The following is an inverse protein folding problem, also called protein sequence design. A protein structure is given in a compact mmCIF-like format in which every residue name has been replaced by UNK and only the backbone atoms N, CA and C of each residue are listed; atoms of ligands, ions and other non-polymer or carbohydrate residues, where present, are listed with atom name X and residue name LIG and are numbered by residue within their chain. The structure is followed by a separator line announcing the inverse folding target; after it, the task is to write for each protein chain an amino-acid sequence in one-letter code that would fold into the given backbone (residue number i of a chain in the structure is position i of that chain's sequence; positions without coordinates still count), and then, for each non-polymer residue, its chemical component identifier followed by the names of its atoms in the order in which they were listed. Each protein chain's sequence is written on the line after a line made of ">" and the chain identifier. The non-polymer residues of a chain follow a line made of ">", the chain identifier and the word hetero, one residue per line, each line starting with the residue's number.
data_IF_236705075978
#
_entry.id   IF_236705075978
#
_cell.length_a   1.000
_cell.length_b   1.000
_cell.length_c   1.000
_cell.angle_alpha   90.00
_cell.angle_beta   90.00
_cell.angle_gamma   90.00
#
_symmetry.space_group_name_H-M   'P 1'
#
loop_
_entity.id
_entity.type
_entity.pdbx_description
1 polymer ?
#
# COMPACT_ATOMS: atom_id res chain seq x y z
N UNK A 1 65.59 13.56 48.20
CA UNK A 1 64.02 14.48 48.17
C UNK A 1 63.57 14.58 46.45
N UNK A 2 63.86 13.91 45.74
CA UNK A 2 63.31 14.20 44.51
C UNK A 2 62.34 13.84 43.52
N UNK A 3 61.67 12.05 44.65
CA UNK A 3 60.57 11.26 44.32
C UNK A 3 59.09 11.83 44.80
N UNK A 4 59.61 13.09 45.70
CA UNK A 4 57.95 13.31 46.11
C UNK A 4 57.78 14.46 45.17
N UNK A 5 58.31 14.64 44.42
CA UNK A 5 57.97 15.74 43.73
C UNK A 5 56.91 15.74 42.39
N UNK A 6 57.98 14.25 41.71
CA UNK A 6 56.92 14.24 40.74
C UNK A 6 55.51 13.37 40.90
N UNK A 7 55.57 12.75 42.28
CA UNK A 7 53.70 12.31 43.07
C UNK A 7 52.82 13.38 42.50
N UNK A 8 53.46 14.58 43.61
CA UNK A 8 52.58 15.75 43.49
C UNK A 8 51.88 16.38 42.27
N UNK A 9 53.00 16.49 41.36
CA UNK A 9 52.64 16.83 40.09
C UNK A 9 51.92 16.08 39.28
N UNK A 10 51.61 14.97 39.14
CA UNK A 10 51.09 14.05 38.17
C UNK A 10 49.36 13.83 39.22
N UNK A 11 49.47 13.80 40.79
CA UNK A 11 47.88 14.76 41.47
C UNK A 11 47.42 15.28 41.05
N UNK A 12 47.87 16.58 40.83
CA UNK A 12 47.46 17.93 40.54
C UNK A 12 46.80 17.84 38.87
N UNK A 13 47.75 17.05 38.33
CA UNK A 13 47.30 16.49 36.70
C UNK A 13 45.84 15.71 36.45
N UNK A 14 45.32 15.01 37.68
CA UNK A 14 44.54 14.59 37.68
C UNK A 14 43.41 14.97 38.13
N UNK A 15 43.48 15.82 38.90
CA UNK A 15 42.42 16.83 39.42
C UNK A 15 41.81 17.59 38.92
N UNK A 16 42.93 18.45 37.78
CA UNK A 16 42.21 19.27 36.61
C UNK A 16 41.16 18.62 35.70
N UNK A 17 41.34 17.15 35.57
CA UNK A 17 40.76 16.66 34.33
C UNK A 17 39.07 16.82 35.03
N UNK A 18 39.00 16.45 36.09
CA UNK A 18 37.92 16.33 36.61
C UNK A 18 36.99 17.64 36.55
N UNK A 19 36.44 17.49 35.09
CA UNK A 19 35.42 18.61 34.48
C UNK A 19 34.05 18.45 34.81
N UNK A 20 34.15 19.84 35.98
CA UNK A 20 32.62 19.64 35.48
C UNK A 20 31.53 19.55 35.48
N UNK A 21 30.86 18.47 35.10
CA UNK A 21 29.59 17.98 34.37
C UNK A 21 28.58 19.14 34.76
N UNK A 22 28.94 19.81 33.65
CA UNK A 22 27.05 21.05 33.96
C UNK A 22 26.38 20.35 33.41
N UNK A 23 24.79 19.98 33.71
CA UNK A 23 24.31 19.17 33.97
C UNK A 23 23.13 20.19 32.66
N UNK A 24 23.64 19.54 31.80
CA UNK A 24 22.41 20.33 30.66
C UNK A 24 21.21 19.61 30.49
N UNK A 25 20.39 20.56 30.56
CA UNK A 25 18.79 20.77 30.25
C UNK A 25 18.51 20.60 28.91
N UNK A 26 18.17 19.66 28.59
CA UNK A 26 17.33 18.96 27.34
C UNK A 26 16.63 18.47 27.20
N UNK A 27 16.02 18.88 25.87
CA UNK A 27 14.07 18.11 25.60
C UNK A 27 14.45 16.63 24.81
N UNK A 28 13.91 16.02 25.06
CA UNK A 28 13.57 14.53 24.87
C UNK A 28 12.46 14.22 24.33
N UNK A 29 12.35 13.43 23.27
CA UNK A 29 10.82 12.95 22.73
C UNK A 29 10.36 11.64 23.39
N UNK A 30 9.09 11.89 23.39
CA UNK A 30 8.62 10.14 24.32
C UNK A 30 8.06 9.74 22.88
N UNK A 31 8.43 8.94 22.84
CA UNK A 31 7.78 7.76 21.51
C UNK A 31 7.12 6.74 22.05
N UNK A 32 7.04 6.70 22.77
CA UNK A 32 6.12 5.48 23.57
C UNK A 32 4.88 5.30 23.44
N UNK A 33 4.02 5.92 22.94
CA UNK A 33 2.58 6.17 23.08
C UNK A 33 1.84 5.42 21.58
N UNK A 34 1.27 4.09 22.26
CA UNK A 34 0.31 3.53 21.08
C UNK A 34 -0.29 4.99 20.21
N UNK A 35 -0.60 5.54 20.55
CA UNK A 35 -1.52 6.68 19.90
C UNK A 35 -1.13 7.26 18.58
N UNK A 36 0.18 7.44 18.38
CA UNK A 36 0.92 7.65 17.27
C UNK A 36 1.14 9.28 17.64
N UNK A 37 0.72 9.73 18.58
CA UNK A 37 0.65 11.34 18.73
C UNK A 37 2.20 11.63 19.42
N UNK A 38 2.93 12.46 18.72
CA UNK A 38 4.35 12.95 19.23
C UNK A 38 4.30 14.09 20.41
N UNK A 39 5.36 13.57 21.58
CA UNK A 39 5.04 14.42 23.22
C UNK A 39 6.49 14.57 23.45
N UNK A 40 7.24 15.97 23.13
CA UNK A 40 8.08 16.61 24.00
C UNK A 40 7.99 16.99 25.55
N UNK A 41 9.17 16.16 25.97
CA UNK A 41 9.54 16.48 27.66
C UNK A 41 10.53 17.24 28.04
N UNK A 42 10.69 18.42 28.03
CA UNK A 42 11.39 19.34 29.14
C UNK A 42 12.45 18.52 30.29
N UNK A 43 13.99 18.32 30.46
CA UNK A 43 14.24 17.78 31.35
C UNK A 43 14.71 18.74 32.76
N UNK A 44 13.98 19.62 32.96
CA UNK A 44 14.27 20.97 33.94
C UNK A 44 13.05 20.69 35.34
N UNK A 45 14.12 21.03 36.31
CA UNK A 45 13.30 20.96 37.61
C UNK A 45 12.68 21.86 38.14
N UNK A 46 11.43 22.48 37.00
CA UNK A 46 11.40 23.87 37.59
C UNK A 46 10.05 23.53 37.17
N UNK A 47 8.90 24.20 38.15
CA UNK A 47 7.71 24.25 38.11
C UNK A 47 6.38 25.24 36.84
N UNK A 48 7.53 25.97 36.86
CA UNK A 48 6.87 26.99 34.97
C UNK A 48 8.01 26.86 34.37
N UNK A 49 7.57 25.89 32.91
CA UNK A 49 8.40 25.86 31.90
C UNK A 49 7.19 26.71 30.62
N UNK A 50 8.22 27.19 29.98
CA UNK A 50 7.71 28.03 28.75
C UNK A 50 8.17 26.92 27.58
N UNK A 51 7.52 27.20 26.52
CA UNK A 51 7.77 26.34 25.30
C UNK A 51 8.03 27.43 24.39
N UNK A 52 8.92 27.18 23.28
CA UNK A 52 9.12 27.92 22.41
C UNK A 52 9.13 27.07 20.84
N UNK A 53 8.77 27.30 19.85
CA UNK A 53 8.77 26.59 18.44
C UNK A 53 9.85 27.91 17.34
N UNK A 54 10.87 27.79 16.90
CA UNK A 54 11.38 28.43 16.19
C UNK A 54 11.38 30.12 16.61
N UNK A 55 11.46 30.05 18.05
CA UNK A 55 11.88 31.12 18.57
C UNK A 55 10.39 32.42 18.91
N UNK A 56 9.29 31.65 18.94
CA UNK A 56 8.14 32.07 18.67
C UNK A 56 7.58 31.32 20.34
N UNK A 57 7.01 31.85 21.27
CA UNK A 57 6.49 31.49 22.36
C UNK A 57 5.07 30.44 22.27
N UNK A 58 5.23 29.01 22.25
CA UNK A 58 3.62 28.50 22.00
C UNK A 58 2.86 28.17 23.56
N UNK A 59 3.54 28.34 24.55
CA UNK A 59 3.04 28.06 25.73
C UNK A 59 1.67 29.67 26.60
N UNK A 60 0.23 28.48 26.27
CA UNK A 60 -0.26 29.34 26.96
C UNK A 60 0.07 29.62 28.25
N UNK A 61 -0.26 31.26 28.17
CA UNK A 61 -0.31 32.20 29.88
C UNK A 61 -0.71 31.16 30.83
N UNK A 62 0.03 30.80 31.56
CA UNK A 62 -0.23 30.21 32.89
C UNK A 62 -0.47 28.97 33.16
N UNK A 63 -0.24 27.97 31.99
CA UNK A 63 0.20 26.31 31.89
C UNK A 63 0.94 25.98 32.22
N UNK A 64 1.59 25.79 33.28
CA UNK A 64 2.88 25.02 33.15
C UNK A 64 2.74 23.51 32.97
N UNK A 65 3.33 23.08 32.01
CA UNK A 65 3.31 21.50 31.54
C UNK A 65 4.88 21.74 31.54
N UNK A 66 5.30 20.05 31.62
CA UNK A 66 6.66 19.64 31.22
C UNK A 66 6.68 18.63 30.22
N UNK A 67 5.63 18.92 29.79
CA UNK A 67 5.04 17.66 28.55
C UNK A 67 4.28 19.39 27.84
N UNK A 68 5.23 18.93 26.47
CA UNK A 68 4.37 19.31 25.17
C UNK A 68 3.49 18.78 24.56
N UNK A 69 2.36 18.27 23.56
CA UNK A 69 2.08 17.80 22.31
C UNK A 69 2.09 18.37 21.11
N UNK A 70 2.63 17.75 20.49
CA UNK A 70 3.10 17.88 18.92
C UNK A 70 1.61 17.42 18.28
N UNK A 71 1.00 16.86 18.78
CA UNK A 71 -0.53 16.15 18.08
C UNK A 71 0.35 14.37 17.11
N UNK A 72 -0.54 14.10 16.67
CA UNK A 72 -0.40 13.36 16.03
C UNK A 72 1.31 13.30 15.32
N UNK A 73 1.84 11.98 14.63
CA UNK A 73 2.99 11.67 14.11
C UNK A 73 2.49 12.32 12.78
N UNK A 74 1.48 11.70 12.15
CA UNK A 74 1.10 11.56 10.56
C UNK A 74 0.86 12.95 10.50
N UNK A 75 1.02 13.86 10.53
CA UNK A 75 1.05 15.50 10.44
C UNK A 75 2.04 15.92 10.08
N UNK A 76 3.34 15.21 10.40
CA UNK A 76 4.79 15.74 9.76
C UNK A 76 4.82 16.75 10.94
N UNK A 77 4.96 16.62 12.37
CA UNK A 77 5.20 17.94 12.85
C UNK A 77 6.86 18.02 12.79
N UNK A 78 7.16 19.35 12.48
CA UNK A 78 8.46 20.13 12.18
C UNK A 78 9.10 21.29 13.07
N UNK A 79 10.09 21.19 13.00
CA UNK A 79 10.62 22.86 13.78
C UNK A 79 11.46 22.75 15.08
N UNK A 80 12.18 23.46 15.41
CA UNK A 80 13.20 24.09 16.61
C UNK A 80 12.61 24.11 17.53
N UNK A 81 12.94 23.31 18.49
CA UNK A 81 11.68 23.24 19.70
C UNK A 81 13.24 23.34 20.86
N UNK A 82 12.50 24.22 21.82
CA UNK A 82 12.83 24.19 23.23
C UNK A 82 12.36 25.01 24.50
N UNK A 83 12.64 24.02 25.61
CA UNK A 83 11.63 25.02 26.62
C UNK A 83 12.81 26.06 27.38
N UNK A 84 12.41 27.08 28.24
CA UNK A 84 12.63 27.67 29.17
C UNK A 84 12.05 27.57 30.60
N UNK A 85 13.01 27.61 31.43
CA UNK A 85 12.52 28.04 32.86
C UNK A 85 12.86 29.85 33.62
N UNK A 86 12.40 29.56 34.44
CA UNK A 86 12.56 30.61 35.13
C UNK A 86 14.36 31.35 34.88
N UNK A 87 15.35 30.68 34.87
CA UNK A 87 17.08 31.33 34.99
C UNK A 87 17.38 30.74 33.69
N UNK A 88 17.26 29.10 33.45
CA UNK A 88 17.89 28.19 32.48
C UNK A 88 16.86 28.14 30.91
N UNK A 89 18.04 27.91 29.85
CA UNK A 89 17.23 27.80 29.10
C UNK A 89 17.88 26.37 28.34
N UNK A 90 16.74 25.61 27.70
CA UNK A 90 17.58 23.84 27.37
C UNK A 90 17.50 24.68 25.89
N UNK A 91 18.46 23.12 25.83
CA UNK A 91 19.18 23.20 24.07
C UNK A 91 18.34 23.20 23.31
N UNK A 92 18.54 23.51 22.07
CA UNK A 92 17.05 23.21 20.90
C UNK A 92 17.36 21.34 20.13
N UNK A 93 16.05 21.62 20.07
CA UNK A 93 16.13 20.15 19.72
C UNK A 93 14.99 20.23 18.09
N UNK A 94 15.71 19.94 17.42
CA UNK A 94 15.19 19.77 15.65
C UNK A 94 14.22 18.66 15.56
N UNK A 95 13.18 19.03 15.72
CA UNK A 95 12.00 17.32 15.13
C UNK A 95 11.98 17.65 13.56
N UNK A 96 12.00 16.68 13.09
CA UNK A 96 11.75 16.21 11.66
C UNK A 96 11.16 15.02 11.73
N UNK A 97 9.69 14.73 11.52
CA UNK A 97 9.08 13.78 11.24
C UNK A 97 8.93 13.79 9.82
N UNK A 98 8.95 12.38 8.96
CA UNK A 98 8.42 12.53 7.53
C UNK A 98 7.58 11.42 7.91
N UNK A 99 6.59 11.21 7.64
CA UNK A 99 5.16 9.89 7.94
C UNK A 99 4.99 10.12 6.52
N UNK A 100 4.81 9.20 5.75
CA UNK A 100 3.91 8.73 4.12
C UNK A 100 2.32 8.18 4.82
N UNK A 101 1.42 9.39 4.45
CA UNK A 101 -0.25 9.04 4.72
C UNK A 101 -0.61 7.39 4.26
N UNK A 102 0.68 7.46 3.33
CA UNK A 102 0.44 5.73 1.96
C UNK A 102 1.31 5.30 1.60
N UNK A 103 2.68 5.13 2.51
CA UNK A 103 3.68 4.15 2.79
C UNK A 103 2.98 3.06 3.28
N UNK A 104 2.86 2.11 2.16
CA UNK A 104 2.97 0.04 3.02
C UNK A 104 3.80 -0.18 3.43
N UNK A 105 4.16 -0.57 4.59
CA UNK A 105 5.27 -1.10 5.07
C UNK A 105 5.12 -2.87 4.36
N UNK A 106 6.30 -2.62 3.65
CA UNK A 106 6.66 -3.91 2.37
C UNK A 106 7.45 -5.44 3.07
N UNK A 107 6.53 -6.14 3.76
CA UNK A 107 7.34 -7.29 4.87
C UNK A 107 7.17 -8.06 4.04
N UNK A 108 7.93 -8.93 4.27
CA UNK A 108 8.32 -10.64 3.23
C UNK A 108 6.75 -11.21 3.08
N UNK A 109 6.23 -11.16 4.87
CA UNK A 109 4.77 -11.86 4.66
C UNK A 109 3.87 -10.90 4.02
N UNK A 110 3.61 -9.46 4.15
CA UNK A 110 2.83 -8.90 2.92
C UNK A 110 2.97 -9.03 1.54
N UNK A 111 4.32 -9.04 1.00
CA UNK A 111 4.43 -9.82 -0.62
C UNK A 111 4.21 -11.01 -0.96
N UNK A 112 4.53 -12.26 0.43
CA UNK A 112 4.45 -12.93 0.24
C UNK A 112 2.53 -13.30 -0.07
N UNK A 113 1.88 -12.76 0.85
CA UNK A 113 0.49 -12.96 0.71
C UNK A 113 -0.26 -12.11 -0.72
N UNK A 114 0.46 -11.37 -1.36
CA UNK A 114 0.24 -10.78 -2.36
C UNK A 114 0.51 -11.51 -3.41
N UNK A 115 1.43 -12.37 -3.31
CA UNK A 115 2.16 -13.65 -4.61
C UNK A 115 0.93 -14.82 -4.77
N UNK A 116 1.01 -14.83 -3.34
CA UNK A 116 0.21 -16.22 -2.78
C UNK A 116 -1.27 -15.61 -3.77
N UNK A 117 -1.80 -14.69 -3.44
CA UNK A 117 -3.51 -14.54 -3.75
C UNK A 117 -3.28 -14.30 -5.04
N UNK A 118 -2.15 -13.74 -5.67
CA UNK A 118 -2.50 -13.13 -7.29
C UNK A 118 -2.18 -14.82 -8.12
N UNK A 119 -1.47 -15.83 -7.40
CA UNK A 119 -1.37 -17.05 -8.20
C UNK A 119 -2.70 -17.66 -8.15
N UNK A 120 -3.20 -18.02 -6.58
CA UNK A 120 -4.67 -18.63 -6.76
C UNK A 120 -5.39 -18.08 -7.51
N UNK A 121 -5.77 -16.65 -7.59
CA UNK A 121 -6.87 -16.21 -8.47
C UNK A 121 -6.58 -16.43 -9.75
N UNK A 122 -5.21 -16.34 -10.53
CA UNK A 122 -5.09 -17.17 -12.14
C UNK A 122 -5.32 -18.69 -12.22
N UNK A 123 -4.67 -18.89 -10.96
CA UNK A 123 -5.59 -20.36 -11.18
C UNK A 123 -6.79 -20.95 -11.58
N UNK A 124 -7.28 -20.14 -10.35
CA UNK A 124 -9.55 -20.44 -10.17
C UNK A 124 -9.83 -20.14 -11.68
N UNK A 125 -9.18 -18.86 -11.92
CA UNK A 125 -9.89 -18.33 -14.09
C UNK A 125 -8.90 -19.13 -14.76
N UNK A 126 -8.11 -19.55 -14.89
CA UNK A 126 -7.90 -20.60 -15.55
C UNK A 126 -8.32 -21.83 -15.76
N UNK A 127 -8.83 -22.30 -14.56
CA UNK A 127 -9.70 -23.60 -14.66
C UNK A 127 -10.93 -23.35 -14.64
N UNK A 128 -11.60 -22.21 -14.27
CA UNK A 128 -12.82 -21.50 -15.03
C UNK A 128 -13.19 -21.43 -16.12
N UNK A 129 -11.87 -20.58 -16.96
CA UNK A 129 -11.94 -21.17 -19.03
C UNK A 129 -11.91 -22.14 -19.31
N UNK A 130 -11.11 -23.09 -18.65
CA UNK A 130 -10.74 -24.49 -19.06
C UNK A 130 -11.93 -25.38 -19.42
N UNK A 131 -12.70 -25.09 -17.66
CA UNK A 131 -13.91 -25.56 -17.61
C UNK A 131 -14.93 -25.21 -19.14
N UNK A 132 -15.25 -24.03 -19.13
CA UNK A 132 -16.50 -23.38 -20.17
C UNK A 132 -15.57 -23.95 -21.91
N UNK A 133 -14.49 -23.50 -21.71
CA UNK A 133 -13.95 -23.89 -23.15
C UNK A 133 -14.00 -25.88 -23.52
N UNK A 134 -13.63 -26.43 -22.68
CA UNK A 134 -13.68 -28.20 -22.28
C UNK A 134 -15.40 -28.27 -22.86
N UNK A 135 -16.27 -27.37 -22.34
CA UNK A 135 -17.72 -28.00 -22.60
C UNK A 135 -17.76 -27.75 -23.94
N UNK A 136 -17.56 -26.74 -24.72
CA UNK A 136 -17.71 -26.74 -26.05
C UNK A 136 -17.41 -27.89 -27.17
N UNK A 137 -17.06 -29.03 -26.35
CA UNK A 137 -16.45 -30.06 -26.84
C UNK A 137 -17.03 -31.17 -27.13
N UNK A 138 -18.17 -31.83 -26.12
CA UNK A 138 -18.97 -33.05 -25.85
C UNK A 138 -20.20 -32.97 -25.73
N UNK A 139 -21.16 -31.62 -26.40
CA UNK A 139 -22.17 -31.70 -26.99
C UNK A 139 -22.56 -30.90 -27.94
N UNK A 140 -21.06 -31.39 -29.29
CA UNK A 140 -21.65 -31.18 -30.72
C UNK A 140 -23.07 -31.92 -30.21
N UNK A 141 -24.45 -31.30 -29.89
CA UNK A 141 -25.96 -31.94 -30.06
C UNK A 141 -25.53 -31.66 -31.76
N UNK A 142 -25.36 -32.82 -32.68
CA UNK A 142 -25.48 -32.98 -33.83
C UNK A 142 -26.77 -32.90 -34.59
N UNK A 143 -27.51 -31.89 -34.16
CA UNK A 143 -28.91 -31.05 -34.34
C UNK A 143 -28.54 -30.32 -35.76
N UNK A 144 -26.96 -30.00 -36.12
CA UNK A 144 -27.14 -29.83 -37.71
C UNK A 144 -27.35 -30.61 -38.64
N UNK A 145 -28.37 -31.01 -39.48
CA UNK A 145 -28.34 -31.58 -40.61
C UNK A 145 -28.47 -32.94 -41.00
N UNK A 146 -29.24 -33.53 -39.82
CA UNK A 146 -31.00 -34.04 -40.57
C UNK A 146 -32.05 -33.35 -40.06
N UNK A 147 -32.14 -32.52 -40.96
CA UNK A 147 -33.53 -32.45 -41.64
C UNK A 147 -34.18 -33.56 -41.15
N UNK A 148 -35.35 -33.69 -40.10
CA UNK A 148 -36.23 -34.29 -39.94
C UNK A 148 -37.30 -34.18 -40.86
N UNK A 149 -36.80 -34.95 -42.08
CA UNK A 149 -37.89 -35.41 -43.09
C UNK A 149 -38.92 -35.98 -42.29
N UNK A 150 -40.03 -35.25 -42.02
CA UNK A 150 -41.20 -35.93 -41.78
C UNK A 150 -40.88 -37.40 -42.47
N UNK A 151 -41.50 -38.34 -41.84
CA UNK A 151 -41.51 -39.31 -42.58
C UNK A 151 -43.05 -39.44 -43.21
N UNK A 152 -43.31 -38.81 -44.40
CA UNK A 152 -44.42 -38.72 -44.62
C UNK A 152 -43.98 -39.07 -46.54
N UNK A 153 -43.88 -40.39 -46.43
CA UNK A 153 -43.56 -41.59 -47.25
C UNK A 153 -44.78 -41.38 -48.64
N UNK A 154 -46.02 -39.96 -48.61
CA UNK A 154 -46.82 -39.69 -49.24
C UNK A 154 -47.30 -38.51 -49.45
N UNK A 155 -46.29 -38.00 -49.03
CA UNK A 155 -46.81 -36.16 -49.70
C UNK A 155 -46.52 -35.43 -51.05
N UNK A 156 -45.34 -36.85 -51.82
CA UNK A 156 -44.85 -36.68 -52.79
C UNK A 156 -45.84 -37.66 -53.89
N UNK A 157 -46.50 -37.63 -54.95
CA UNK A 157 -46.58 -39.10 -55.62
C UNK A 157 -45.54 -39.43 -56.10
N UNK A 158 -45.21 -40.56 -56.07
CA UNK A 158 -44.36 -40.99 -56.55
C UNK A 158 -44.48 -40.90 -58.37
N UNK A 159 -43.23 -40.42 -59.12
CA UNK A 159 -43.24 -40.38 -60.36
C UNK A 159 -43.55 -41.62 -61.38
N UNK A 160 -44.49 -41.95 -61.53
CA UNK A 160 -44.76 -43.18 -62.32
C UNK A 160 -44.12 -42.87 -63.70
N UNK A 161 -43.35 -44.34 -63.92
CA UNK A 161 -42.69 -44.30 -65.36
C UNK A 161 -43.48 -43.39 -66.64
N UNK A 162 -42.72 -42.48 -67.23
CA UNK A 162 -43.38 -41.64 -68.14
C UNK A 162 -43.86 -42.36 -69.69
N UNK A 163 -45.17 -42.28 -69.34
CA UNK A 163 -45.86 -42.92 -70.63
C UNK A 163 -45.84 -41.77 -71.67
N UNK A 164 -44.92 -42.24 -72.80
CA UNK A 164 -44.76 -41.25 -74.17
C UNK A 164 -45.55 -40.76 -74.62
N UNK A 165 -46.31 -39.60 -74.14
CA UNK A 165 -47.70 -39.12 -74.55
C UNK A 165 -47.19 -37.88 -75.27
N UNK A 166 -48.43 -37.71 -75.97
CA UNK A 166 -47.90 -36.56 -77.33
C UNK A 166 -47.50 -35.13 -76.73
N UNK A 167 -47.02 -34.65 -75.34
CA UNK A 167 -46.54 -33.61 -75.43
C UNK A 167 -44.95 -33.85 -74.69
N UNK A 168 -44.14 -35.24 -74.90
CA UNK A 168 -42.74 -35.26 -74.50
C UNK A 168 -42.35 -35.43 -75.94
N UNK A 169 -42.92 -35.27 -76.90
CA UNK A 169 -41.80 -34.90 -78.46
C UNK A 169 -42.03 -33.15 -78.65
N UNK A 170 -42.26 -32.56 -77.78
CA UNK A 170 -42.28 -30.76 -78.02
C UNK A 170 -41.03 -30.38 -77.59
N UNK A 171 -39.86 -30.66 -79.22
CA UNK A 171 -38.41 -30.09 -79.10
C UNK A 171 -38.33 -28.87 -79.48
N UNK A 172 -37.47 -28.03 -78.24
CA UNK A 172 -37.21 -26.69 -78.35
C UNK A 172 -37.32 -26.02 -79.51
N UNK A 173 -37.87 -25.12 -79.61
CA UNK A 173 -37.95 -23.41 -80.85
C UNK A 173 -36.55 -23.90 -81.81
N UNK A 174 -36.65 -24.20 -83.27
CA UNK A 174 -35.64 -24.11 -83.80
C UNK A 174 -36.23 -22.88 -84.51
N UNK A 175 -34.93 -22.39 -84.77
CA UNK A 175 -35.23 -20.69 -85.29
C UNK A 175 -35.68 -20.31 -86.47
N UNK A 176 -36.23 -19.30 -87.40
CA UNK A 176 -35.95 -18.08 -87.83
C UNK A 176 -36.58 -18.07 -89.79
N UNK A 177 -37.23 -17.49 -89.77
CA UNK A 177 -36.79 -16.91 -91.13
C UNK A 177 -38.16 -15.45 -91.29
N UNK A 178 -38.51 -14.52 -91.73
CA UNK A 178 -37.27 -13.55 -92.44
C UNK A 178 -37.78 -11.97 -91.77
#
# INVERSE_FOLDING_TARGET
>A
MEQGKHLAGLILAVTLLQGTMAQLNEVKVDENQEDGSVRLTCDMNEKVIKWFKDEVEISPVNTSKKTWDLGSSTKDPRGIYWCQGSKNRSKPLQVYYRMCQNCIELNLDTVFGFIFTEIISIFLLAVGVYYIAGQEGVRQSRASDKQTLLSNDQLYQPLKEREDDQYSHLQGNHLRKN
#
